data_IF_187570584728
#
_entry.id   IF_187570584728
#
_cell.length_a   1.000
_cell.length_b   1.000
_cell.length_c   1.000
_cell.angle_alpha   90.00
_cell.angle_beta   90.00
_cell.angle_gamma   90.00
#
_symmetry.space_group_name_H-M   'P 1'
#
loop_
_entity.id
_entity.type
_entity.pdbx_description
1 polymer ?
#
# COMPACT_ATOMS: atom_id res chain seq x y z
N UNK A 1 -5.49 -10.95 12.02
CA UNK A 1 -5.77 -10.79 10.30
C UNK A 1 -4.91 -12.69 10.14
N UNK A 2 -5.57 -13.73 8.96
CA UNK A 2 -4.95 -14.77 8.86
C UNK A 2 -3.83 -14.63 7.95
N UNK A 3 -3.10 -15.42 7.53
CA UNK A 3 -2.30 -15.65 6.45
C UNK A 3 -3.17 -15.95 4.97
N UNK A 4 -3.97 -16.45 4.84
CA UNK A 4 -4.77 -16.32 3.87
C UNK A 4 -5.60 -15.48 3.59
N UNK A 5 -6.10 -14.86 4.33
CA UNK A 5 -6.57 -13.33 4.45
C UNK A 5 -5.79 -12.23 4.11
N UNK A 6 -4.83 -12.54 4.60
CA UNK A 6 -3.41 -11.20 4.26
C UNK A 6 -3.29 -11.19 2.88
N UNK A 7 -3.12 -12.60 2.07
CA UNK A 7 -2.75 -12.95 0.75
C UNK A 7 -3.45 -12.89 -0.34
N UNK A 8 -4.81 -12.69 0.09
CA UNK A 8 -6.35 -12.43 -1.00
C UNK A 8 -6.45 -11.21 -0.47
N UNK A 9 -5.88 -10.15 0.39
CA UNK A 9 -6.33 -9.04 0.51
C UNK A 9 -4.63 -8.11 -0.80
N UNK A 10 -3.61 -8.83 -0.21
CA UNK A 10 -2.56 -8.67 -1.11
C UNK A 10 -2.76 -9.05 -2.81
N UNK A 11 -3.70 -9.87 -3.30
CA UNK A 11 -3.83 -10.18 -4.03
C UNK A 11 -5.10 -9.08 -5.05
N UNK A 12 -5.95 -8.90 -4.25
CA UNK A 12 -6.78 -7.74 -4.58
C UNK A 12 -6.37 -6.09 -4.55
N UNK A 13 -5.38 -5.66 -3.69
CA UNK A 13 -4.40 -4.54 -4.29
C UNK A 13 -3.47 -4.68 -5.26
N UNK A 14 -2.86 -5.39 -5.94
CA UNK A 14 -2.42 -5.73 -6.82
C UNK A 14 -2.94 -6.08 -7.84
N UNK A 15 -4.18 -6.25 -8.03
CA UNK A 15 -5.15 -6.57 -9.32
C UNK A 15 -5.51 -5.00 -10.03
N UNK A 16 -5.50 -4.11 -9.09
CA UNK A 16 -5.72 -2.62 -9.07
C UNK A 16 -6.71 -2.09 -9.79
N UNK A 17 -6.15 -1.06 -10.45
CA UNK A 17 -7.57 0.14 -11.44
C UNK A 17 -6.54 1.18 -11.15
N UNK A 18 -7.61 2.40 -10.45
CA UNK A 18 -6.92 3.76 -10.04
C UNK A 18 -5.62 3.80 -9.29
N UNK A 19 -5.50 2.40 -8.68
CA UNK A 19 -4.44 2.49 -7.64
C UNK A 19 -3.87 0.89 -7.61
N UNK A 20 -2.66 0.44 -7.64
CA UNK A 20 -2.06 -0.85 -7.87
C UNK A 20 -0.97 -0.69 -6.74
N UNK A 21 -0.87 -1.69 -5.23
CA UNK A 21 -0.16 -1.84 -4.50
C UNK A 21 1.56 -2.78 -5.22
N UNK A 22 2.37 -1.54 -5.13
CA UNK A 22 3.71 -2.42 -5.63
C UNK A 22 4.49 -3.62 -4.75
N UNK A 23 4.27 -2.86 -2.91
CA UNK A 23 4.84 -3.59 -2.25
C UNK A 23 3.89 -4.00 -0.87
N UNK A 24 3.69 -5.14 -0.62
CA UNK A 24 2.86 -5.59 0.60
C UNK A 24 3.89 -6.32 1.96
N UNK A 25 3.75 -5.34 2.91
CA UNK A 25 4.69 -5.84 4.29
C UNK A 25 3.74 -6.28 5.30
N UNK A 26 3.52 -7.39 5.39
CA UNK A 26 2.50 -8.12 6.67
C UNK A 26 3.23 -8.38 8.35
N UNK A 27 2.23 -7.70 9.08
CA UNK A 27 2.98 -7.80 10.54
C UNK A 27 1.86 -8.95 10.77
N UNK A 28 1.45 -10.31 10.72
CA UNK A 28 1.04 -11.22 11.45
C UNK A 28 0.79 -11.21 12.94
N UNK A 29 1.18 -10.87 13.86
CA UNK A 29 1.13 -10.92 15.34
C UNK A 29 0.41 -9.55 15.75
N UNK A 30 0.70 -8.40 14.60
CA UNK A 30 -0.18 -7.15 15.23
C UNK A 30 -1.30 -7.21 14.56
N UNK A 31 -1.50 -8.18 13.15
CA UNK A 31 -2.38 -7.90 12.48
C UNK A 31 -2.64 -6.44 11.64
N UNK A 32 -1.48 -5.78 10.83
CA UNK A 32 -0.98 -4.75 10.52
C UNK A 32 -0.47 -5.02 9.35
N UNK A 33 -0.79 -4.27 7.81
CA UNK A 33 0.01 -3.89 6.91
C UNK A 33 0.50 -2.52 6.22
N UNK A 34 1.95 -2.96 5.95
CA UNK A 34 2.43 -1.73 5.28
C UNK A 34 1.91 -1.75 3.79
N UNK A 35 1.71 -1.25 2.48
CA UNK A 35 1.48 -1.56 1.51
C UNK A 35 1.73 0.34 0.64
N UNK A 36 2.78 -0.30 -0.08
CA UNK A 36 3.29 0.86 -0.81
C UNK A 36 2.26 0.42 -2.22
N UNK A 37 1.27 1.77 -2.66
CA UNK A 37 0.62 2.22 -3.58
C UNK A 37 1.48 3.03 -4.36
N UNK A 38 1.54 2.83 -6.18
CA UNK A 38 1.07 3.60 -7.15
C UNK A 38 0.36 4.08 -7.54
N UNK A 39 0.03 5.51 -8.00
CA UNK A 39 -1.35 6.15 -7.95
C UNK A 39 -1.16 7.75 -8.72
N UNK A 40 -2.05 7.94 -9.68
CA UNK A 40 -1.63 9.35 -10.13
C UNK A 40 -1.70 10.46 -9.52
N UNK A 41 -2.92 10.44 -8.19
CA UNK A 41 -2.99 11.26 -6.39
C UNK A 41 -3.09 10.30 -5.40
N UNK A 42 -3.21 11.18 -4.55
CA UNK A 42 -3.34 10.77 -3.20
C UNK A 42 -5.16 10.45 -2.88
N UNK A 43 -5.97 11.65 -3.74
CA UNK A 43 -7.31 11.37 -4.40
C UNK A 43 -7.93 10.49 -4.87
N UNK A 44 -6.77 9.77 -5.77
CA UNK A 44 -7.39 8.78 -6.41
C UNK A 44 -7.40 7.76 -5.60
N UNK A 45 -6.05 7.24 -4.87
CA UNK A 45 -5.82 6.39 -3.94
C UNK A 45 -7.02 6.00 -2.80
N UNK A 46 -7.24 7.12 -1.90
CA UNK A 46 -8.46 7.55 -1.52
C UNK A 46 -10.00 6.81 -1.51
N UNK A 47 -10.11 7.60 -2.42
CA UNK A 47 -11.56 6.84 -3.51
C UNK A 47 -11.42 5.32 -3.78
N UNK A 48 -10.23 4.74 -4.25
CA UNK A 48 -10.28 3.78 -4.61
C UNK A 48 -9.95 3.06 -3.17
N UNK A 49 -9.50 2.91 -2.10
CA UNK A 49 -9.09 1.75 -0.55
C UNK A 49 -10.84 2.08 -0.14
N UNK A 50 -11.72 3.72 -0.55
CA UNK A 50 -12.74 3.52 -0.12
C UNK A 50 -13.46 2.68 -0.74
N UNK A 51 -13.90 2.42 -1.91
CA UNK A 51 -14.75 1.45 -3.13
C UNK A 51 -14.48 0.49 -2.18
N UNK A 52 -12.90 -0.48 -2.62
CA UNK A 52 -12.41 -1.72 -1.73
C UNK A 52 -12.94 -1.96 -0.72
N UNK A 53 -13.64 -0.81 0.09
CA UNK A 53 -14.02 -1.71 1.65
C UNK A 53 -12.68 -1.09 2.91
N UNK A 54 -11.34 -0.78 2.15
CA UNK A 54 -10.06 -0.54 2.84
C UNK A 54 -10.00 0.49 4.12
N UNK A 55 -9.65 0.28 5.12
CA UNK A 55 -9.19 0.89 5.84
C UNK A 55 -8.18 1.42 6.39
N UNK A 56 -7.30 2.69 6.32
CA UNK A 56 -6.69 2.60 6.77
C UNK A 56 -6.21 3.85 8.35
N UNK A 57 -5.05 3.36 9.07
CA UNK A 57 -4.39 4.29 10.15
C UNK A 57 -3.48 5.65 9.66
N UNK A 58 -3.07 5.34 8.67
CA UNK A 58 -2.30 6.31 8.07
C UNK A 58 -1.57 6.65 6.87
N UNK A 59 -1.91 7.73 5.51
CA UNK A 59 -1.62 7.04 4.34
C UNK A 59 -0.70 8.56 4.01
N UNK A 60 0.54 8.16 3.60
CA UNK A 60 1.33 9.30 3.35
C UNK A 60 2.15 9.29 2.07
N UNK A 61 2.17 10.09 1.12
CA UNK A 61 3.61 10.19 0.01
C UNK A 61 4.28 9.84 0.31
N UNK A 62 5.52 8.67 -0.19
CA UNK A 62 6.73 8.82 -0.33
C UNK A 62 7.38 9.43 -1.57
N UNK A 63 8.39 10.76 -0.80
CA UNK A 63 8.76 11.18 -1.73
C UNK A 63 10.56 11.10 -1.64
N UNK A 64 11.42 10.09 -0.93
CA UNK A 64 12.41 9.99 -0.46
C UNK A 64 12.69 8.85 -0.29
N UNK A 65 13.83 7.75 -0.98
CA UNK A 65 14.40 6.65 -0.23
C UNK A 65 15.87 6.49 -0.36
N UNK A 66 15.86 5.72 0.83
CA UNK A 66 17.36 5.77 0.91
C UNK A 66 17.96 4.51 -0.12
N UNK A 67 18.88 5.30 -0.89
CA UNK A 67 19.56 4.30 -1.43
C UNK A 67 21.05 4.18 -1.33
N UNK A 68 21.77 2.77 -0.62
CA UNK A 68 23.05 3.21 -0.02
C UNK A 68 23.08 4.14 1.57
N UNK A 69 23.95 5.21 1.22
CA UNK A 69 24.16 5.91 2.08
C UNK A 69 23.51 7.55 1.72
N UNK A 70 22.62 7.43 0.90
CA UNK A 70 21.65 9.03 0.32
C UNK A 70 20.57 8.57 -0.08
N UNK A 71 20.12 9.71 0.32
CA UNK A 71 18.60 9.82 0.05
C UNK A 71 18.42 9.98 -1.57
N UNK A 72 17.29 9.57 -2.10
CA UNK A 72 17.23 9.72 -3.33
C UNK A 72 15.71 10.15 -3.71
N UNK A 73 15.39 10.85 -4.53
CA UNK A 73 13.67 10.83 -5.26
C UNK A 73 13.12 9.28 -5.46
N UNK A 74 11.97 9.19 -4.49
CA UNK A 74 11.35 7.49 -4.97
C UNK A 74 10.85 7.46 -6.46
N UNK A 75 10.59 6.46 -6.72
CA UNK A 75 10.79 6.54 -8.28
C UNK A 75 8.93 5.75 -8.21
#
# INVERSE_FOLDING_TARGET
LTRQGAEALAQRMRAGGLAHAERVLVNMLEGKMFVEFRADSRENLEVWLKTEGMHFDFLVRIEWEMHGDKLRIAD
#
